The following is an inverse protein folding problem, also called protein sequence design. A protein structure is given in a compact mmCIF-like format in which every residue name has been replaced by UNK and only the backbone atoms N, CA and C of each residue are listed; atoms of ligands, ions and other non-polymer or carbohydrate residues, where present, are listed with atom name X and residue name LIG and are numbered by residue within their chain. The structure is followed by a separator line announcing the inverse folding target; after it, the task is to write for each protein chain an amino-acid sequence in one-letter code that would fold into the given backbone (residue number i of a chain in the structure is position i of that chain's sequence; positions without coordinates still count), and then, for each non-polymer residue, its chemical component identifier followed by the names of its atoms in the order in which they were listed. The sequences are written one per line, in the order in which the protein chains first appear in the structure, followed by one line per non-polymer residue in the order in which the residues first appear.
data_IF_072378991934
#
_entry.id   IF_072378991934
#
_cell.length_a   1.000
_cell.length_b   1.000
_cell.length_c   1.000
_cell.angle_alpha   90.00
_cell.angle_beta   90.00
_cell.angle_gamma   90.00
#
_symmetry.space_group_name_H-M   'P 1'
#
loop_
_entity.id
_entity.type
_entity.pdbx_description
1 polymer ?
#
# COMPACT_ATOMS: atom_id res chain seq x y z
N UNK A 1 -7.23 -3.80 23.30
CA UNK A 1 -7.61 -3.68 22.02
C UNK A 1 -7.50 -2.17 21.59
N UNK A 2 -6.99 -1.91 20.25
CA UNK A 2 -6.00 -0.76 19.67
C UNK A 2 -7.06 0.36 19.66
N UNK A 3 -7.04 1.68 20.51
CA UNK A 3 -7.69 2.69 19.90
C UNK A 3 -7.29 4.14 19.40
N UNK A 4 -7.89 4.41 18.38
CA UNK A 4 -7.41 5.72 17.55
C UNK A 4 -8.60 6.53 17.89
N UNK A 5 -7.83 7.71 17.85
CA UNK A 5 -8.68 8.99 17.55
C UNK A 5 -7.81 10.32 17.38
N UNK A 6 -8.61 10.73 16.26
CA UNK A 6 -8.15 11.86 15.37
C UNK A 6 -8.53 13.04 15.94
N UNK A 7 -7.86 14.15 15.88
CA UNK A 7 -8.33 15.45 16.29
C UNK A 7 -8.46 16.05 15.04
N UNK A 8 -9.26 16.80 15.12
CA UNK A 8 -9.64 17.62 14.10
C UNK A 8 -9.72 19.07 13.98
N UNK A 9 -8.97 20.13 13.97
CA UNK A 9 -9.54 21.64 13.75
C UNK A 9 -11.00 21.44 13.03
N UNK A 10 -11.78 22.35 13.46
CA UNK A 10 -12.93 23.02 12.49
C UNK A 10 -12.86 24.17 11.67
N UNK A 11 -12.50 25.07 12.76
CA UNK A 11 -11.77 26.34 12.00
C UNK A 11 -10.20 26.64 11.82
N UNK A 12 -9.28 27.24 11.01
CA UNK A 12 -8.01 27.29 10.96
C UNK A 12 -7.59 28.30 11.90
N UNK A 13 -8.22 29.08 13.33
CA UNK A 13 -7.80 29.36 14.38
C UNK A 13 -7.17 28.36 15.25
N UNK A 14 -7.85 27.24 15.35
CA UNK A 14 -7.58 26.41 16.52
C UNK A 14 -6.27 25.78 16.32
N UNK A 15 -5.66 26.08 17.59
CA UNK A 15 -4.48 25.29 17.81
C UNK A 15 -4.51 23.93 18.64
N UNK A 16 -3.99 23.13 17.59
CA UNK A 16 -3.98 21.81 18.51
C UNK A 16 -3.01 21.15 19.61
N UNK A 17 -1.95 21.86 19.24
CA UNK A 17 -0.50 21.76 20.89
C UNK A 17 -1.04 21.83 21.58
N UNK A 18 -1.45 22.20 22.47
CA UNK A 18 -2.40 22.12 23.80
C UNK A 18 -3.33 20.71 23.78
N UNK A 19 -4.00 21.36 22.87
CA UNK A 19 -5.23 20.37 23.40
C UNK A 19 -4.64 18.85 23.12
N UNK A 20 -4.26 18.49 22.03
CA UNK A 20 -3.10 17.01 22.12
C UNK A 20 -2.42 16.54 23.43
N UNK A 21 -1.87 17.55 23.56
CA UNK A 21 -0.63 17.58 24.99
C UNK A 21 -2.07 17.08 26.17
N UNK A 22 -3.10 17.93 26.31
CA UNK A 22 -3.85 17.23 27.71
C UNK A 22 -4.95 16.14 27.16
N UNK A 23 -5.22 16.22 25.61
CA UNK A 23 -5.34 14.50 24.92
C UNK A 23 -4.82 13.72 25.37
N UNK A 24 -3.74 13.57 25.26
CA UNK A 24 -2.14 12.61 25.77
C UNK A 24 -2.82 11.98 27.07
N UNK A 25 -2.44 13.24 27.68
CA UNK A 25 -2.31 12.90 29.04
C UNK A 25 -3.70 12.30 29.77
N UNK A 26 -5.06 12.75 29.47
CA UNK A 26 -5.83 12.36 29.93
C UNK A 26 -6.16 10.77 29.40
N UNK A 27 -5.74 10.17 28.29
CA UNK A 27 -5.64 9.11 27.65
C UNK A 27 -4.59 8.13 28.29
N UNK A 28 -3.57 8.45 28.98
CA UNK A 28 -2.42 7.87 29.62
C UNK A 28 -3.40 7.31 31.00
N UNK A 29 -4.36 7.78 31.61
CA UNK A 29 -5.21 7.44 32.86
C UNK A 29 -5.60 6.13 32.33
N UNK A 30 -6.13 5.82 31.02
CA UNK A 30 -6.75 4.57 30.82
C UNK A 30 -5.90 3.25 30.08
N UNK A 31 -4.52 3.70 29.95
CA UNK A 31 -3.88 3.03 28.99
C UNK A 31 -2.69 3.45 28.66
N UNK A 32 -1.29 2.41 27.99
CA UNK A 32 -0.60 3.25 27.49
C UNK A 32 -0.76 3.88 26.11
N UNK A 33 -0.44 5.63 26.29
CA UNK A 33 -0.84 6.47 24.98
C UNK A 33 0.08 6.67 24.62
N UNK A 34 0.13 7.16 23.23
CA UNK A 34 1.51 8.01 22.25
C UNK A 34 0.03 8.74 21.56
N UNK A 35 1.45 9.89 20.50
CA UNK A 35 1.04 10.47 19.93
C UNK A 35 1.30 10.27 18.33
N UNK A 36 0.62 10.16 17.73
CA UNK A 36 1.34 9.92 16.23
C UNK A 36 0.50 11.69 15.52
N UNK A 37 1.78 12.12 14.51
CA UNK A 37 1.40 13.28 13.59
C UNK A 37 1.66 12.79 12.16
N UNK A 38 0.93 12.23 11.03
CA UNK A 38 1.67 11.72 10.75
C UNK A 38 1.54 13.03 8.82
N UNK A 39 0.54 13.98 9.06
CA UNK A 39 0.50 15.10 8.43
C UNK A 39 1.15 16.59 8.91
N UNK A 40 2.84 16.64 9.46
CA UNK A 40 3.56 17.37 9.59
C UNK A 40 3.35 18.14 8.42
N UNK A 41 3.95 19.39 8.68
CA UNK A 41 4.05 20.20 7.37
C UNK A 41 5.06 19.91 6.13
N UNK A 42 6.09 19.08 6.30
CA UNK A 42 6.42 18.48 5.04
C UNK A 42 5.39 16.98 4.63
N UNK A 43 5.36 16.07 5.01
CA UNK A 43 4.66 15.04 5.18
C UNK A 43 3.27 15.70 4.55
N UNK A 44 2.65 16.70 5.03
CA UNK A 44 1.68 17.07 4.26
C UNK A 44 1.66 17.54 3.31
N UNK A 45 2.59 18.62 2.29
CA UNK A 45 2.46 18.64 1.44
C UNK A 45 2.91 17.93 0.15
N UNK A 46 3.65 16.85 1.03
CA UNK A 46 3.81 15.49 0.04
C UNK A 46 2.49 14.56 -0.24
N UNK A 47 1.79 14.82 0.39
CA UNK A 47 0.18 13.81 0.75
C UNK A 47 -0.77 14.96 -0.04
N UNK A 48 -0.49 16.25 -0.50
CA UNK A 48 -1.41 16.84 -1.37
C UNK A 48 -0.90 17.02 -2.34
N UNK A 49 0.34 16.86 -2.68
CA UNK A 49 0.57 16.70 -4.25
C UNK A 49 0.40 15.14 -4.69
N UNK A 50 0.55 14.02 -4.05
CA UNK A 50 -0.31 12.69 -4.51
C UNK A 50 -1.68 13.30 -4.38
N UNK A 51 -2.09 13.72 -3.70
CA UNK A 51 -4.05 13.90 -3.62
C UNK A 51 -4.38 14.41 -5.41
N UNK A 52 -3.67 15.47 -5.11
CA UNK A 52 -3.92 16.48 -6.44
C UNK A 52 -3.58 15.56 -7.82
N UNK A 53 -2.98 14.55 -7.79
CA UNK A 53 -2.23 13.76 -8.75
C UNK A 53 -3.66 12.55 -9.01
N UNK A 54 -4.82 12.85 -7.93
CA UNK A 54 -5.33 11.26 -8.05
C UNK A 54 -4.54 9.93 -7.16
N UNK A 55 -3.56 10.42 -6.34
CA UNK A 55 -2.89 9.20 -5.82
C UNK A 55 -2.77 9.38 -4.12
N UNK A 56 -3.89 10.04 -3.40
CA UNK A 56 -4.18 10.25 -2.66
C UNK A 56 -3.79 8.78 -1.35
N UNK A 57 -4.83 7.63 -2.14
CA UNK A 57 -4.64 6.11 -1.49
C UNK A 57 -2.88 5.71 -1.02
N UNK A 58 -1.94 6.24 -2.24
CA UNK A 58 -0.68 5.85 -1.41
C UNK A 58 -0.34 6.90 -0.63
N UNK A 59 -0.77 8.22 -0.58
CA UNK A 59 -0.20 8.59 0.67
C UNK A 59 -0.42 8.08 2.19
N UNK A 60 -2.04 7.46 1.85
CA UNK A 60 -2.78 6.74 3.08
C UNK A 60 -2.47 5.70 3.50
N UNK A 61 -1.44 4.96 2.46
CA UNK A 61 -1.29 3.46 2.65
C UNK A 61 0.40 3.69 3.42
N UNK A 62 0.98 4.84 2.75
CA UNK A 62 2.42 5.09 3.69
C UNK A 62 2.23 5.37 5.15
N UNK A 63 1.39 6.07 5.29
CA UNK A 63 0.51 6.56 6.84
C UNK A 63 0.41 5.12 7.63
N UNK A 64 -0.33 4.47 6.73
CA UNK A 64 -0.89 2.97 7.43
C UNK A 64 0.26 2.16 7.65
N UNK A 65 1.57 2.34 7.19
CA UNK A 65 2.29 1.72 7.13
C UNK A 65 3.18 2.27 8.18
N UNK A 66 3.59 3.21 8.23
CA UNK A 66 4.03 4.03 9.39
C UNK A 66 3.87 3.70 10.90
N UNK A 67 2.34 3.97 10.47
CA UNK A 67 1.24 3.61 11.65
C UNK A 67 1.53 2.43 12.42
N UNK A 68 1.93 1.19 11.88
CA UNK A 68 1.80 0.14 11.97
C UNK A 68 3.44 -0.40 12.48
N UNK A 69 4.43 0.29 12.21
CA UNK A 69 5.72 0.32 12.78
C UNK A 69 6.09 0.82 14.25
N UNK A 70 4.98 1.78 14.62
CA UNK A 70 5.35 2.65 15.40
C UNK A 70 3.84 2.47 16.96
N UNK A 71 3.54 1.28 16.25
CA UNK A 71 1.70 0.88 17.30
C UNK A 71 1.80 -0.08 17.82
N UNK A 72 1.70 -0.63 19.07
CA UNK A 72 1.22 -2.14 19.30
C UNK A 72 -0.10 -2.19 19.25
N UNK A 73 -0.65 -3.25 19.58
CA UNK A 73 -1.94 -4.00 20.08
C UNK A 73 -2.01 -3.25 21.52
N UNK A 74 -3.08 -3.09 22.14
CA UNK A 74 -3.66 -2.44 23.27
C UNK A 74 -3.32 -0.97 23.71
N UNK A 75 -2.51 0.03 22.49
CA UNK A 75 -2.78 1.14 22.77
C UNK A 75 -3.63 2.41 22.52
N UNK A 76 -3.87 3.20 23.12
CA UNK A 76 -4.75 4.45 22.87
C UNK A 76 -3.15 5.51 22.17
N UNK A 77 -4.45 6.02 20.47
CA UNK A 77 -2.97 6.19 19.83
C UNK A 77 -4.00 7.41 19.66
N UNK A 78 -3.34 9.02 20.11
CA UNK A 78 -3.86 10.15 19.51
C UNK A 78 -3.04 10.71 18.62
N UNK A 79 -3.78 10.48 16.94
CA UNK A 79 -3.66 11.45 15.97
C UNK A 79 -4.08 12.50 15.78
N UNK A 80 -2.85 13.21 15.43
CA UNK A 80 -2.96 14.52 15.29
C UNK A 80 -3.48 14.81 13.60
N UNK A 81 -4.65 15.52 13.61
CA UNK A 81 -5.05 16.14 11.95
C UNK A 81 -4.45 17.06 11.25
N UNK A 82 -4.29 17.34 10.10
CA UNK A 82 -3.74 18.70 9.28
C UNK A 82 -4.50 19.59 10.02
N UNK A 83 -3.81 20.56 9.87
CA UNK A 83 -4.19 22.39 10.10
C UNK A 83 -4.65 22.95 8.56
N UNK A 84 -5.60 23.49 9.37
CA UNK A 84 -6.37 24.41 8.36
C UNK A 84 -5.87 25.57 7.68
N UNK A 85 -4.74 25.97 7.93
CA UNK A 85 -3.87 27.07 7.94
C UNK A 85 -3.78 27.73 6.04
N UNK A 86 -2.79 26.84 5.35
CA UNK A 86 -2.51 26.93 4.12
C UNK A 86 -3.14 26.28 3.11
N UNK A 87 -4.04 25.13 3.28
CA UNK A 87 -4.74 24.45 2.18
C UNK A 87 -5.96 24.09 3.08
N UNK A 88 -7.10 24.64 3.33
CA UNK A 88 -8.35 24.03 4.08
C UNK A 88 -9.10 23.29 3.66
N UNK A 89 -9.40 23.21 2.08
CA UNK A 89 -10.21 22.36 1.27
C UNK A 89 -9.15 21.06 1.27
N UNK A 90 -7.65 21.34 0.64
CA UNK A 90 -6.94 19.55 0.59
C UNK A 90 -6.99 18.92 2.41
N UNK A 91 -6.78 19.56 3.24
CA UNK A 91 -6.66 19.46 4.96
C UNK A 91 -8.06 18.68 5.01
N UNK A 92 -9.04 19.20 4.84
CA UNK A 92 -10.40 18.59 5.40
C UNK A 92 -10.39 17.21 4.66
N UNK A 93 -9.85 17.02 3.27
CA UNK A 93 -10.31 16.01 2.40
C UNK A 93 -8.88 14.73 3.15
N UNK A 94 -7.94 15.66 3.01
CA UNK A 94 -6.99 14.43 4.04
C UNK A 94 -6.99 14.21 5.48
N UNK A 95 -7.60 14.65 6.12
CA UNK A 95 -8.31 14.48 7.20
C UNK A 95 -9.58 12.81 7.16
N UNK A 96 -10.37 13.65 6.34
CA UNK A 96 -11.24 12.64 6.22
C UNK A 96 -10.53 10.75 5.84
N UNK A 97 -9.70 11.06 4.86
CA UNK A 97 -9.18 9.74 4.07
C UNK A 97 -8.02 9.13 5.17
N UNK A 98 -7.60 9.99 6.39
CA UNK A 98 -7.21 9.70 7.25
C UNK A 98 -7.94 8.84 8.58
N UNK A 99 -9.10 9.34 8.51
CA UNK A 99 -10.12 8.54 9.75
C UNK A 99 -10.27 7.68 9.13
N UNK A 100 -10.68 7.09 8.07
CA UNK A 100 -10.43 6.36 7.40
C UNK A 100 -9.61 5.34 6.88
N UNK A 101 -8.38 5.76 6.41
CA UNK A 101 -7.42 5.02 6.93
C UNK A 101 -6.50 4.35 8.02
N UNK A 102 -7.18 4.69 9.11
CA UNK A 102 -6.79 4.34 10.01
C UNK A 102 -8.19 3.78 11.19
N UNK A 103 -9.09 3.67 10.84
CA UNK A 103 -10.26 3.60 11.69
C UNK A 103 -10.24 4.16 12.57
N UNK A 104 -10.02 5.61 12.42
CA UNK A 104 -10.01 6.26 13.51
C UNK A 104 -11.04 6.59 14.03
N UNK A 105 -11.61 7.08 15.54
CA UNK A 105 -12.56 7.74 16.10
C UNK A 105 -12.05 9.04 16.11
N UNK A 106 -12.97 10.20 15.53
CA UNK A 106 -13.29 11.49 14.86
C UNK A 106 -13.67 12.40 16.34
N UNK A 107 -12.89 13.33 16.83
CA UNK A 107 -13.23 14.51 17.88
C UNK A 107 -12.80 15.76 17.14
N UNK A 108 -13.79 16.20 16.71
CA UNK A 108 -13.91 17.95 16.61
C UNK A 108 -13.66 18.67 17.50
N UNK A 109 -12.91 19.47 16.89
CA UNK A 109 -12.54 20.96 17.89
C UNK A 109 -12.82 22.05 17.40
N UNK A 110 -13.87 22.95 17.86
CA UNK A 110 -14.41 24.15 17.83
C UNK A 110 -13.70 25.37 18.65
N UNK A 111 -14.34 26.42 18.01
CA UNK A 111 -14.28 27.50 18.73
C UNK A 111 -15.53 27.77 19.77
N UNK A 112 -16.72 27.11 19.47
CA UNK A 112 -17.69 26.81 19.79
C UNK A 112 -18.91 25.85 19.83
N UNK A 113 -19.86 25.23 20.45
CA UNK A 113 -20.11 24.03 20.03
C UNK A 113 -21.67 23.98 19.38
N UNK A 114 -21.72 25.44 18.45
CA UNK A 114 -23.03 25.91 18.08
C UNK A 114 -22.38 26.29 16.63
N UNK A 115 -20.98 26.51 15.89
CA UNK A 115 -20.80 26.69 14.90
C UNK A 115 -21.55 25.90 13.92
N UNK A 116 -21.86 26.56 13.11
CA UNK A 116 -22.30 26.34 11.44
C UNK A 116 -21.16 25.14 10.64
N UNK A 117 -20.26 25.35 11.26
CA UNK A 117 -18.67 24.96 10.49
C UNK A 117 -18.52 23.33 10.38
N UNK A 118 -18.89 23.26 12.30
CA UNK A 118 -18.83 22.15 12.97
C UNK A 118 -20.00 21.04 12.90
N UNK A 119 -20.89 21.85 12.69
CA UNK A 119 -22.61 20.88 12.18
C UNK A 119 -22.03 20.43 10.62
N UNK A 120 -22.19 21.50 9.63
CA UNK A 120 -21.37 20.69 8.07
C UNK A 120 -20.55 19.57 8.46
N UNK A 121 -19.70 19.54 8.94
CA UNK A 121 -18.34 18.92 9.00
C UNK A 121 -18.80 17.51 9.73
N UNK A 122 -19.46 17.82 10.59
CA UNK A 122 -19.74 16.83 11.45
C UNK A 122 -20.96 15.48 10.83
N UNK A 123 -21.87 16.94 9.62
CA UNK A 123 -22.44 15.78 9.23
C UNK A 123 -22.04 15.14 7.74
N UNK A 124 -20.96 15.65 7.31
CA UNK A 124 -20.23 15.24 6.05
C UNK A 124 -19.20 13.79 6.77
N UNK A 125 -18.94 13.79 7.59
CA UNK A 125 -18.18 13.30 8.22
C UNK A 125 -19.07 11.95 8.79
N UNK A 126 -20.20 12.06 9.14
CA UNK A 126 -21.30 10.34 9.15
C UNK A 126 -21.34 10.16 8.23
N UNK A 127 -22.09 11.02 7.07
CA UNK A 127 -22.40 10.50 6.12
C UNK A 127 -21.40 9.61 5.04
N UNK A 128 -19.66 10.23 5.33
CA UNK A 128 -18.98 9.78 5.12
C UNK A 128 -18.68 7.84 5.65
N UNK A 129 -19.25 7.63 6.64
CA UNK A 129 -19.15 6.60 7.71
C UNK A 129 -18.07 6.76 8.03
N UNK A 130 -17.18 7.84 8.58
CA UNK A 130 -16.22 8.32 9.83
C UNK A 130 -17.29 8.30 11.05
N UNK A 131 -16.92 7.80 11.99
CA UNK A 131 -17.02 7.89 13.41
C UNK A 131 -16.89 9.27 14.58
N UNK A 132 -17.54 9.72 14.63
CA UNK A 132 -17.50 11.26 15.47
C UNK A 132 -17.88 10.99 16.87
N UNK A 133 -16.82 10.63 17.88
CA UNK A 133 -17.38 10.72 19.31
C UNK A 133 -17.67 11.81 19.96
N UNK A 134 -16.45 13.03 19.48
CA UNK A 134 -16.82 14.38 20.72
C UNK A 134 -16.86 15.51 19.66
N UNK A 135 -17.52 16.54 19.86
CA UNK A 135 -17.34 17.83 19.06
C UNK A 135 -17.87 18.83 19.82
N UNK A 136 -17.21 20.04 19.57
CA UNK A 136 -17.41 21.10 20.41
C UNK A 136 -16.16 22.05 20.60
N UNK A 137 -15.61 23.02 21.81
CA UNK A 137 -14.98 23.54 22.32
C UNK A 137 -14.40 22.99 23.32
N UNK A 138 -12.89 22.98 23.27
CA UNK A 138 -11.68 21.99 23.42
C UNK A 138 -12.25 21.65 25.36
N UNK A 139 -13.24 22.30 26.17
CA UNK A 139 -13.46 21.90 27.49
C UNK A 139 -14.49 20.84 27.37
N UNK A 140 -15.27 20.97 25.87
CA UNK A 140 -16.29 20.15 25.67
C UNK A 140 -16.00 18.44 25.65
N UNK A 141 -15.38 19.27 24.65
CA UNK A 141 -14.76 17.20 23.63
C UNK A 141 -13.68 16.80 24.63
N UNK A 142 -12.86 17.23 25.39
CA UNK A 142 -12.00 16.30 26.58
C UNK A 142 -12.72 15.91 27.35
N UNK A 143 -13.83 16.32 27.75
CA UNK A 143 -15.07 15.57 29.06
C UNK A 143 -15.59 14.42 28.22
N UNK A 144 -16.04 14.41 26.93
CA UNK A 144 -16.64 14.00 25.92
C UNK A 144 -15.77 12.30 25.77
N UNK A 145 -14.40 12.65 25.31
CA UNK A 145 -13.19 11.74 25.05
C UNK A 145 -13.02 10.98 26.35
N UNK A 146 -12.90 11.82 27.45
CA UNK A 146 -12.76 11.01 28.80
C UNK A 146 -13.60 9.54 28.80
N UNK A 147 -15.23 10.30 28.44
CA UNK A 147 -16.41 9.22 28.74
C UNK A 147 -16.18 8.69 27.83
N UNK A 148 -15.60 8.26 26.56
CA UNK A 148 -15.53 7.12 25.45
C UNK A 148 -14.31 6.77 26.26
N UNK A 149 -12.95 7.03 26.48
CA UNK A 149 -12.10 6.50 27.28
C UNK A 149 -12.48 5.48 28.29
N UNK A 150 -13.73 5.37 29.09
CA UNK A 150 -14.45 4.56 30.22
C UNK A 150 -14.71 3.33 29.37
N UNK A 151 -15.22 3.12 27.98
CA UNK A 151 -16.26 2.48 27.68
C UNK A 151 -15.58 1.49 27.52
N UNK A 152 -16.31 0.32 27.18
CA UNK A 152 -15.26 -1.40 26.55
C UNK A 152 -15.34 -0.67 24.98
N UNK A 153 -14.24 -0.83 24.05
CA UNK A 153 -13.81 -0.33 22.76
C UNK A 153 -14.68 -1.13 21.94
N UNK A 154 -14.83 -0.59 21.07
CA UNK A 154 -15.51 -1.14 20.29
C UNK A 154 -14.47 -1.89 19.11
N UNK A 155 -14.98 -2.86 18.45
CA UNK A 155 -14.20 -3.73 17.69
C UNK A 155 -13.97 -2.99 16.41
N UNK A 156 -12.03 -3.03 16.34
CA UNK A 156 -12.30 -1.94 15.38
C UNK A 156 -11.76 -2.58 13.97
N UNK A 157 -12.18 -2.02 12.31
CA UNK A 157 -12.16 -2.58 11.53
C UNK A 157 -10.65 -2.54 10.60
N UNK A 158 -10.01 -3.32 10.32
CA UNK A 158 -8.50 -3.14 9.32
C UNK A 158 -9.46 -2.42 8.33
N UNK A 159 -8.64 -0.97 8.15
CA UNK A 159 -8.70 -0.70 7.15
C UNK A 159 -8.34 -1.25 5.70
N UNK A 160 -8.72 -0.62 4.30
CA UNK A 160 -7.99 -1.01 3.51
C UNK A 160 -6.79 -0.68 2.96
N UNK A 161 -6.36 0.81 3.78
CA UNK A 161 -4.69 0.95 4.12
C UNK A 161 -4.14 0.26 4.68
N UNK A 162 -4.47 -0.19 5.81
CA UNK A 162 -3.63 -1.05 6.93
C UNK A 162 -3.51 -2.64 5.85
N UNK A 163 -4.81 -2.88 5.35
CA UNK A 163 -4.85 -4.40 4.75
C UNK A 163 -3.64 -4.08 4.02
N UNK A 164 -3.48 -2.93 2.85
CA UNK A 164 -2.31 -2.97 2.31
C UNK A 164 -1.60 -3.03 2.68
N UNK A 165 -0.99 -2.22 3.80
CA UNK A 165 0.38 -1.91 4.49
C UNK A 165 0.82 -3.18 5.32
N UNK A 166 -0.38 -3.89 5.77
CA UNK A 166 0.13 -5.57 6.19
C UNK A 166 1.09 -5.96 5.26
N UNK A 167 0.44 -6.23 4.21
CA UNK A 167 0.93 -7.24 3.23
C UNK A 167 2.38 -6.27 2.36
N UNK A 168 2.56 -5.13 2.43
CA UNK A 168 3.85 -4.58 2.38
C UNK A 168 4.83 -4.96 3.75
N UNK A 169 4.80 -5.39 4.45
CA UNK A 169 4.92 -5.63 6.06
C UNK A 169 5.67 -7.18 5.62
N UNK A 170 4.73 -7.99 5.34
CA UNK A 170 4.90 -9.23 5.21
C UNK A 170 5.68 -9.76 3.99
N UNK A 171 5.84 -8.95 2.90
CA UNK A 171 6.32 -8.81 1.75
C UNK A 171 8.09 -8.81 1.69
N UNK A 172 8.28 -7.41 2.50
CA UNK A 172 9.72 -7.18 3.27
C UNK A 172 10.32 -8.00 3.72
N UNK A 173 9.52 -8.63 4.45
CA UNK A 173 9.87 -9.59 5.68
C UNK A 173 11.02 -10.39 4.92
N UNK A 174 10.87 -11.33 3.98
CA UNK A 174 10.78 -12.26 2.97
C UNK A 174 10.85 -12.12 1.63
N UNK A 175 11.89 -11.49 0.75
CA UNK A 175 11.90 -10.67 -0.27
C UNK A 175 11.21 -11.86 -1.28
N UNK A 176 10.41 -12.52 -2.03
CA UNK A 176 10.35 -13.59 -2.96
C UNK A 176 10.79 -13.06 -4.28
N UNK A 177 11.16 -13.63 -5.36
CA UNK A 177 12.09 -13.92 -6.90
C UNK A 177 11.10 -13.90 -7.41
N UNK A 178 10.36 -13.20 -8.31
CA UNK A 178 9.10 -12.67 -9.45
C UNK A 178 10.18 -12.69 -10.45
N UNK A 179 9.30 -13.70 -11.54
CA UNK A 179 9.79 -13.45 -12.88
C UNK A 179 8.55 -12.93 -13.91
N UNK A 180 8.82 -11.91 -14.56
CA UNK A 180 7.39 -11.20 -14.99
C UNK A 180 7.92 -11.34 -16.77
N UNK A 181 7.00 -11.94 -17.32
CA UNK A 181 7.20 -13.08 -18.44
C UNK A 181 7.33 -11.78 -20.08
N UNK A 182 6.61 -10.50 -19.71
CA UNK A 182 5.88 -9.74 -20.36
C UNK A 182 6.94 -8.40 -19.84
N UNK A 183 8.15 -8.29 -20.10
CA UNK A 183 9.11 -7.25 -19.77
C UNK A 183 8.96 -6.12 -20.76
N UNK A 184 8.65 -6.21 -21.76
CA UNK A 184 8.81 -5.15 -23.03
C UNK A 184 7.27 -4.13 -22.62
N UNK A 185 6.17 -4.57 -21.68
CA UNK A 185 4.80 -3.83 -21.21
C UNK A 185 5.43 -3.05 -20.77
N UNK A 186 4.86 -1.91 -20.63
CA UNK A 186 5.08 -0.28 -19.92
C UNK A 186 4.61 -0.69 -18.43
N UNK A 187 3.53 -1.09 -18.26
CA UNK A 187 2.86 -1.45 -16.63
C UNK A 187 3.70 -2.41 -16.06
N UNK A 188 4.34 -3.38 -16.76
CA UNK A 188 4.98 -4.81 -16.06
C UNK A 188 6.33 -4.33 -15.75
N UNK A 189 6.70 -3.31 -16.56
CA UNK A 189 8.15 -2.10 -16.57
C UNK A 189 8.20 -1.53 -15.15
N UNK A 190 7.20 -0.31 -14.90
CA UNK A 190 6.43 0.26 -13.45
C UNK A 190 6.31 -0.79 -12.20
N UNK A 191 5.60 -1.55 -12.58
CA UNK A 191 4.85 -2.56 -11.50
C UNK A 191 6.68 -2.85 -10.67
N UNK A 192 7.59 -3.63 -11.62
CA UNK A 192 8.90 -3.95 -11.25
C UNK A 192 9.44 -3.54 -10.74
N UNK A 193 9.28 -1.81 -11.13
CA UNK A 193 10.73 -0.70 -10.14
C UNK A 193 9.74 -0.31 -9.24
N UNK A 194 8.63 -0.01 -8.79
CA UNK A 194 7.83 -0.24 -7.71
C UNK A 194 8.35 -0.90 -7.18
N UNK A 195 7.92 -2.75 -7.63
CA UNK A 195 8.30 -3.73 -6.14
C UNK A 195 9.56 -4.05 -5.92
N UNK A 196 10.65 -3.64 -6.83
CA UNK A 196 12.30 -3.12 -6.33
C UNK A 196 12.44 -2.45 -5.34
N UNK A 197 11.80 -1.27 -5.28
CA UNK A 197 12.09 0.04 -4.92
C UNK A 197 11.64 -0.12 -3.34
N UNK A 198 10.31 -0.49 -3.23
CA UNK A 198 9.35 -0.88 -2.21
C UNK A 198 10.00 -2.12 -1.54
N UNK A 199 11.14 -2.79 -1.91
CA UNK A 199 11.24 -4.19 -1.32
C UNK A 199 10.22 -5.15 -0.87
N UNK A 200 9.00 -5.07 -1.86
CA UNK A 200 7.99 -5.85 -2.30
C UNK A 200 8.66 -7.35 -2.26
N UNK A 201 9.32 -7.35 -3.64
CA UNK A 201 9.98 -8.35 -4.04
C UNK A 201 11.14 -8.54 -4.93
N UNK A 202 12.14 -9.58 -5.28
CA UNK A 202 13.28 -9.09 -6.66
C UNK A 202 12.43 -9.92 -7.58
N UNK A 203 12.28 -8.23 -8.53
CA UNK A 203 11.72 -8.58 -9.88
C UNK A 203 12.53 -9.32 -10.93
N UNK A 204 11.96 -10.25 -12.08
CA UNK A 204 12.70 -10.30 -13.15
C UNK A 204 12.47 -10.68 -14.28
N UNK A 205 12.42 -9.24 -14.57
CA UNK A 205 11.79 -8.72 -16.18
C UNK A 205 12.54 -9.91 -17.05
N UNK A 206 11.97 -10.66 -18.18
CA UNK A 206 12.22 -11.36 -19.52
C UNK A 206 11.88 -10.70 -20.39
N UNK A 207 12.83 -9.96 -21.50
CA UNK A 207 12.62 -9.76 -22.32
C UNK A 207 14.34 -8.95 -23.08
N UNK A 208 13.79 -7.88 -24.26
CA UNK A 208 15.07 -7.36 -24.58
C UNK A 208 15.19 -6.12 -23.94
N UNK A 209 16.22 -6.23 -23.10
CA UNK A 209 17.21 -4.95 -22.54
C UNK A 209 17.09 -3.76 -23.16
N UNK A 210 17.57 -3.48 -24.00
CA UNK A 210 17.62 -2.50 -25.20
C UNK A 210 16.23 -1.71 -24.93
N UNK A 211 15.15 -2.50 -25.64
CA UNK A 211 13.87 -2.25 -25.38
C UNK A 211 13.17 -2.02 -24.45
N UNK A 212 13.52 -2.47 -23.28
CA UNK A 212 12.78 -2.20 -22.17
C UNK A 212 13.71 -1.18 -21.38
N UNK A 213 14.49 -0.34 -21.64
CA UNK A 213 15.19 0.79 -21.64
C UNK A 213 14.94 1.38 -22.17
N UNK A 214 14.51 1.42 -23.59
CA UNK A 214 14.31 2.92 -24.58
C UNK A 214 12.42 2.78 -24.02
N UNK A 215 11.54 1.93 -23.71
CA UNK A 215 10.42 2.27 -22.93
C UNK A 215 10.39 2.78 -21.62
N UNK A 216 11.07 2.47 -20.76
CA UNK A 216 11.37 3.14 -19.43
C UNK A 216 12.05 4.72 -19.21
N UNK A 217 12.38 4.69 -20.60
CA UNK A 217 13.18 6.09 -20.67
C UNK A 217 11.94 6.85 -21.53
N UNK A 218 10.87 6.12 -22.42
CA UNK A 218 9.79 7.27 -22.81
C UNK A 218 8.72 7.27 -22.11
N UNK A 219 8.77 6.89 -21.00
CA UNK A 219 8.45 7.08 -19.75
C UNK A 219 8.65 7.75 -18.64
N UNK A 220 9.53 8.13 -18.90
CA UNK A 220 10.23 8.81 -17.67
C UNK A 220 10.55 8.32 -16.21
N UNK A 221 10.81 6.56 -16.35
CA UNK A 221 10.84 5.48 -15.35
C UNK A 221 12.48 5.63 -15.88
N UNK A 222 13.02 5.52 -14.05
CA UNK A 222 14.79 4.95 -13.92
C UNK A 222 14.28 3.52 -13.49
N UNK A 223 15.04 2.45 -14.65
CA UNK A 223 15.33 1.33 -14.53
C UNK A 223 16.58 1.26 -13.19
N UNK A 224 16.31 0.80 -11.87
CA UNK A 224 17.29 0.78 -10.35
C UNK A 224 18.35 0.02 -11.00
N UNK A 225 19.69 -0.09 -11.06
CA UNK A 225 20.63 -0.77 -11.26
C UNK A 225 20.06 -2.19 -10.88
N UNK A 226 19.99 -2.82 -9.81
CA UNK A 226 19.56 -3.77 -9.40
C UNK A 226 18.77 -4.67 -10.10
N UNK A 227 18.18 -4.02 -10.91
CA UNK A 227 16.63 -4.25 -11.66
C UNK A 227 17.02 -5.60 -12.52
N UNK A 228 16.57 -6.67 -12.27
CA UNK A 228 17.65 -7.76 -13.09
C UNK A 228 17.00 -7.90 -14.01
N UNK A 229 16.69 -7.94 -15.61
CA UNK A 229 16.66 -8.11 -17.02
C UNK A 229 17.44 -9.10 -17.55
N UNK A 230 16.74 -10.13 -17.87
CA UNK A 230 17.09 -11.58 -18.59
C UNK A 230 16.66 -11.16 -20.11
N UNK A 231 17.36 -11.65 -21.00
CA UNK A 231 16.97 -11.81 -22.12
C UNK A 231 16.51 -13.47 -22.77
N UNK A 232 15.74 -13.34 -23.55
CA UNK A 232 14.99 -14.22 -24.04
C UNK A 232 15.15 -14.78 -25.41
N UNK A 233 16.58 -15.76 -25.12
CA UNK A 233 17.33 -15.93 -26.43
C UNK A 233 16.87 -17.78 -26.22
N UNK A 234 17.71 -18.10 -27.46
CA UNK A 234 17.69 -19.73 -27.20
C UNK A 234 19.02 -20.03 -26.44
N UNK A 235 20.08 -19.78 -25.79
CA UNK A 235 20.77 -19.99 -24.96
C UNK A 235 20.29 -19.70 -23.74
N UNK A 236 19.52 -18.58 -23.54
CA UNK A 236 19.18 -18.25 -22.31
C UNK A 236 17.82 -19.99 -21.61
N UNK A 237 17.18 -20.03 -22.75
CA UNK A 237 16.01 -21.65 -23.44
C UNK A 237 17.03 -22.86 -22.83
N UNK A 238 18.10 -22.79 -23.30
CA UNK A 238 19.13 -23.84 -23.49
C UNK A 238 19.12 -25.23 -22.05
N UNK A 239 19.62 -24.84 -21.17
CA UNK A 239 19.70 -25.38 -19.60
C UNK A 239 18.12 -26.19 -19.37
N UNK A 240 17.38 -25.60 -20.11
CA UNK A 240 15.69 -26.47 -19.64
C UNK A 240 15.40 -27.10 -20.28
N UNK A 241 16.09 -27.10 -21.99
CA UNK A 241 15.71 -28.49 -22.86
C UNK A 241 15.27 -29.95 -22.29
N UNK A 242 16.43 -30.11 -21.83
CA UNK A 242 16.50 -31.96 -21.01
C UNK A 242 15.49 -31.99 -19.86
N UNK A 243 15.54 -31.26 -19.07
CA UNK A 243 14.53 -31.45 -18.35
C UNK A 243 12.66 -31.13 -18.49
N UNK A 244 12.13 -30.23 -19.56
CA UNK A 244 11.12 -30.22 -20.35
C UNK A 244 10.40 -31.37 -21.17
N UNK A 245 11.99 -31.73 -22.25
CA UNK A 245 11.76 -33.07 -23.11
C UNK A 245 11.16 -34.21 -21.64
N UNK A 246 12.07 -34.79 -20.90
CA UNK A 246 11.34 -35.51 -19.77
C UNK A 246 10.25 -35.33 -19.56
N UNK A 247 9.65 -34.27 -18.75
CA UNK A 247 8.28 -34.07 -18.61
C UNK A 247 7.55 -34.23 -18.93
N UNK A 248 7.52 -33.76 -20.40
CA UNK A 248 6.61 -33.99 -21.58
C UNK A 248 7.19 -35.35 -22.39
N UNK A 249 7.94 -35.88 -22.24
CA UNK A 249 8.13 -37.04 -23.19
C UNK A 249 6.98 -37.89 -23.09
N UNK A 250 5.93 -38.16 -22.73
CA UNK A 250 4.86 -39.11 -22.90
C UNK A 250 3.71 -38.22 -23.91
N UNK A 251 4.04 -37.11 -24.30
CA UNK A 251 3.14 -36.47 -24.79
C UNK A 251 3.90 -35.75 -25.86
N UNK A 252 5.24 -36.75 -26.44
CA UNK A 252 5.89 -36.30 -27.38
C UNK A 252 6.40 -35.40 -27.77
N UNK A 253 6.98 -34.75 -26.66
CA UNK A 253 7.79 -33.17 -26.89
C UNK A 253 9.70 -33.82 -27.34
N UNK A 254 9.88 -33.31 -28.05
CA UNK A 254 11.49 -33.51 -28.25
C UNK A 254 12.34 -32.35 -28.00
N UNK A 255 13.56 -32.53 -28.38
CA UNK A 255 14.16 -31.28 -27.86
C UNK A 255 14.07 -30.00 -28.92
N UNK A 256 13.74 -30.16 -30.02
CA UNK A 256 13.47 -28.93 -30.97
C UNK A 256 11.97 -28.45 -30.89
N UNK A 257 11.07 -29.17 -30.40
CA UNK A 257 9.91 -28.02 -29.28
C UNK A 257 10.25 -27.75 -28.41
N UNK A 258 10.63 -28.01 -27.63
CA UNK A 258 11.43 -27.72 -26.15
C UNK A 258 11.81 -26.58 -26.31
N UNK A 259 12.90 -26.49 -27.62
CA UNK A 259 13.92 -25.10 -27.44
C UNK A 259 13.23 -24.00 -28.27
N UNK A 260 12.19 -24.51 -29.24
CA UNK A 260 11.16 -23.72 -29.67
C UNK A 260 10.13 -22.65 -28.88
N UNK A 261 9.60 -23.33 -27.90
CA UNK A 261 8.53 -23.15 -26.91
C UNK A 261 9.57 -22.43 -25.94
N UNK A 262 10.73 -22.76 -25.47
CA UNK A 262 11.36 -21.60 -24.99
C UNK A 262 11.54 -20.76 -25.01
N UNK A 263 11.47 -20.06 -26.58
CA UNK A 263 11.30 -18.81 -27.21
C UNK A 263 10.52 -18.03 -26.16
N UNK A 264 9.37 -18.28 -25.66
CA UNK A 264 8.44 -17.59 -25.69
C UNK A 264 8.99 -17.41 -24.06
N UNK A 265 8.40 -16.42 -23.35
CA UNK A 265 8.55 -15.48 -22.00
C UNK A 265 8.35 -16.61 -21.24
N UNK A 266 7.00 -16.72 -21.57
CA UNK A 266 5.93 -17.18 -20.22
C UNK A 266 6.75 -18.83 -20.23
N UNK A 267 6.84 -19.82 -20.93
CA UNK A 267 7.47 -20.86 -21.22
C UNK A 267 8.91 -21.15 -20.35
N UNK A 268 9.53 -20.01 -20.79
CA UNK A 268 11.17 -19.71 -20.44
C UNK A 268 11.03 -19.43 -18.65
N UNK A 269 9.54 -18.38 -18.19
CA UNK A 269 9.35 -18.15 -17.03
C UNK A 269 9.09 -19.07 -16.33
N UNK A 270 8.12 -20.12 -16.96
CA UNK A 270 7.41 -21.29 -15.93
C UNK A 270 8.48 -22.36 -15.96
N UNK A 271 9.50 -22.59 -16.78
CA UNK A 271 10.75 -23.36 -16.34
C UNK A 271 11.64 -22.97 -15.31
N UNK A 272 11.74 -21.69 -15.43
CA UNK A 272 12.69 -20.81 -13.98
C UNK A 272 11.90 -20.94 -12.78
N UNK A 273 10.50 -21.43 -12.71
CA UNK A 273 9.53 -21.61 -11.65
C UNK A 273 9.93 -23.23 -11.38
N UNK A 274 9.71 -23.55 -12.37
CA UNK A 274 9.73 -25.50 -11.80
C UNK A 274 11.22 -25.45 -11.53
N UNK A 275 12.40 -24.99 -11.91
CA UNK A 275 13.77 -25.16 -11.33
C UNK A 275 14.26 -25.19 -10.12
N UNK A 276 13.16 -24.07 -9.53
CA UNK A 276 13.17 -23.30 -8.40
C UNK A 276 14.19 -21.69 -7.82
N UNK A 277 14.53 -21.57 -9.40
CA UNK A 277 15.04 -20.18 -9.74
C UNK A 277 14.70 -18.78 -9.20
N UNK A 278 13.22 -19.16 -9.23
CA UNK A 278 12.17 -17.99 -8.78
C UNK A 278 11.09 -19.12 -7.72
N UNK A 279 10.33 -17.66 -7.37
CA UNK A 279 9.32 -18.74 -6.00
C UNK A 279 7.99 -18.22 -7.08
N UNK A 280 7.91 -17.19 -8.03
CA UNK A 280 6.49 -17.27 -8.49
C UNK A 280 6.69 -16.36 -9.97
N UNK A 281 5.70 -16.37 -10.43
CA UNK A 281 5.19 -16.13 -11.93
C UNK A 281 4.27 -15.07 -12.29
N UNK A 282 4.10 -14.19 -12.17
CA UNK A 282 3.30 -13.09 -12.79
C UNK A 282 3.20 -12.64 -14.08
N UNK A 283 2.16 -12.72 -15.00
CA UNK A 283 1.84 -12.58 -16.43
C UNK A 283 0.64 -12.61 -16.41
N UNK A 284 0.06 -11.94 -17.97
CA UNK A 284 -1.32 -11.64 -18.24
C UNK A 284 -1.31 -10.40 -18.48
N UNK A 285 -0.41 -9.26 -18.84
CA UNK A 285 -0.45 -8.45 -19.45
C UNK A 285 -1.18 -7.77 -20.47
N UNK A 286 -0.42 -8.63 -21.39
CA UNK A 286 -0.44 -8.62 -23.21
C UNK A 286 -0.49 -10.44 -23.61
N UNK A 287 -0.06 -11.24 -22.73
CA UNK A 287 -0.68 -12.40 -23.28
C UNK A 287 -1.92 -12.87 -22.58
N UNK A 288 -2.63 -13.71 -23.90
CA UNK A 288 -4.19 -14.39 -23.48
C UNK A 288 -4.35 -15.27 -22.27
N UNK A 289 -5.01 -15.58 -21.81
CA UNK A 289 -5.78 -16.62 -20.26
C UNK A 289 -5.04 -18.15 -20.90
N UNK A 290 -4.86 -18.43 -22.12
CA UNK A 290 -5.31 -19.67 -22.72
C UNK A 290 -2.81 -19.63 -22.82
N UNK A 291 -2.47 -18.59 -23.38
CA UNK A 291 -1.14 -18.92 -23.15
C UNK A 291 -0.03 -18.52 -21.74
N UNK A 292 -1.18 -17.97 -20.95
CA UNK A 292 -0.62 -18.11 -19.50
C UNK A 292 0.01 -18.86 -18.80
N UNK A 293 -1.90 -19.70 -18.53
CA UNK A 293 -1.91 -20.47 -17.91
C UNK A 293 -1.54 -22.42 -18.45
N UNK A 294 -1.45 -22.22 -20.18
CA UNK A 294 -0.90 -23.46 -20.28
C UNK A 294 0.15 -23.73 -20.06
N UNK A 295 1.28 -23.14 -20.22
CA UNK A 295 2.43 -23.65 -19.20
C UNK A 295 2.83 -24.09 -17.76
N UNK A 296 1.85 -23.49 -17.48
CA UNK A 296 1.77 -23.56 -16.01
C UNK A 296 1.07 -24.95 -15.68
N UNK A 297 -0.04 -25.61 -16.61
CA UNK A 297 -0.94 -26.61 -16.40
C UNK A 297 0.12 -27.88 -17.02
N UNK A 298 0.95 -27.24 -18.08
CA UNK A 298 1.89 -28.38 -18.29
C UNK A 298 2.75 -28.71 -17.90
N UNK A 299 3.63 -27.84 -17.21
CA UNK A 299 5.09 -28.31 -16.37
C UNK A 299 4.44 -28.48 -14.87
N UNK A 300 4.25 -27.15 -14.13
CA UNK A 300 3.96 -27.04 -12.42
C UNK A 300 3.01 -28.42 -12.30
N UNK A 301 1.48 -28.18 -13.19
CA UNK A 301 0.78 -29.10 -13.02
C UNK A 301 -0.27 -28.45 -11.80
N UNK A 302 -1.48 -28.88 -11.31
CA UNK A 302 -2.00 -28.87 -9.81
C UNK A 302 -1.59 -29.88 -8.76
N UNK A 303 -1.97 -29.45 -7.88
CA UNK A 303 -1.33 -30.20 -6.66
C UNK A 303 -2.51 -31.65 -6.46
#
# INVERSE_FOLDING_TARGET
MKRVYLILPVEASIQLDSLLSKTLETAKKYGEAILFSPLNSEAFSKAAELFSNGNGAVAMEQIALDFSKITKEDQIVIVQGATLQNSPFVARKLNEMLALALDASVVLVSENDSSTELQCLNTELQENRVRVVAKGAETNVLSVLEEDLKKVPNERKISQAEFRASLLVKASEKQKRIVLPEGNEPRTIEAAILAYERKIAIPVLLGNRKEIEEIARAKNLTIPEGLEILEVTEESGKKYVPTLVELRKAKGMTEELATNLLKDSVWLGTMMLKMGEVDGLVSGAVHSTADTVRPALQIIKTA
#
